data_IF_388583220121
#
_entry.id   IF_388583220121
#
_cell.length_a   1.000
_cell.length_b   1.000
_cell.length_c   1.000
_cell.angle_alpha   90.00
_cell.angle_beta   90.00
_cell.angle_gamma   90.00
#
_symmetry.space_group_name_H-M   'P 1'
#
loop_
_entity.id
_entity.type
_entity.pdbx_description
1 polymer ?
#
# COMPACT_ATOMS: atom_id res chain seq x y z
N UNK A 1 5.22 74.18 8.26
CA UNK A 1 4.86 72.58 9.39
C UNK A 1 3.56 72.04 8.61
N UNK A 2 3.76 70.64 8.02
CA UNK A 2 2.35 70.22 7.37
C UNK A 2 1.98 69.41 8.12
N UNK A 3 0.18 69.68 8.30
CA UNK A 3 -0.60 68.68 9.29
C UNK A 3 -1.03 67.37 8.19
N UNK A 4 -0.37 66.24 8.71
CA UNK A 4 -0.83 65.01 7.85
C UNK A 4 -2.54 64.54 8.74
N UNK A 5 -3.36 64.45 8.55
CA UNK A 5 -4.35 63.72 8.65
C UNK A 5 -4.23 62.44 8.83
N UNK A 6 -4.11 61.80 9.39
CA UNK A 6 -4.74 59.71 9.31
C UNK A 6 -5.78 59.79 9.42
N UNK A 7 -6.53 59.37 8.46
CA UNK A 7 -7.67 58.90 8.43
C UNK A 7 -7.63 57.35 8.76
N UNK A 8 -8.10 56.79 9.85
CA UNK A 8 -8.01 55.14 10.11
C UNK A 8 -9.46 54.44 10.00
N UNK A 9 -9.52 53.93 8.50
CA UNK A 9 -10.70 53.48 8.33
C UNK A 9 -10.73 51.94 8.60
N UNK A 10 -11.16 51.45 9.80
CA UNK A 10 -11.83 50.63 10.46
C UNK A 10 -12.52 49.88 9.23
N UNK A 11 -11.91 48.74 8.74
CA UNK A 11 -12.66 47.37 8.34
C UNK A 11 -13.55 46.57 9.24
N UNK A 12 -14.73 46.59 9.16
CA UNK A 12 -15.56 46.34 9.34
C UNK A 12 -15.87 44.52 8.67
N UNK A 13 -15.34 43.77 8.83
CA UNK A 13 -15.49 42.64 8.31
C UNK A 13 -16.89 41.99 8.40
N UNK A 14 -17.93 42.60 7.84
CA UNK A 14 -19.72 41.46 8.14
C UNK A 14 -19.28 39.93 7.20
N UNK A 15 -18.50 39.52 8.49
CA UNK A 15 -19.45 38.11 8.07
C UNK A 15 -20.29 37.66 7.89
N UNK A 16 -21.55 37.59 6.80
CA UNK A 16 -22.69 37.26 5.98
C UNK A 16 -22.85 35.88 6.15
N UNK A 17 -23.18 35.12 7.67
CA UNK A 17 -23.69 33.72 8.06
C UNK A 17 -25.18 33.61 6.91
N UNK A 18 -25.34 33.66 5.71
CA UNK A 18 -26.31 33.35 5.01
C UNK A 18 -26.92 32.15 5.70
N UNK A 19 -27.54 31.47 6.51
CA UNK A 19 -28.22 30.36 6.30
C UNK A 19 -28.90 29.69 4.93
N UNK A 20 -27.99 28.53 4.88
CA UNK A 20 -28.32 27.99 3.46
C UNK A 20 -30.28 27.73 3.79
N UNK A 21 -30.67 28.44 2.50
CA UNK A 21 -32.47 28.28 2.48
C UNK A 21 -32.82 26.72 1.97
N UNK A 22 -33.70 26.80 2.40
CA UNK A 22 -34.25 24.80 2.07
C UNK A 22 -34.10 24.96 1.07
N UNK A 23 -33.80 23.57 0.30
CA UNK A 23 -33.21 23.37 -0.65
C UNK A 23 -32.10 23.58 -1.39
N UNK A 24 -30.69 24.18 -0.59
CA UNK A 24 -29.67 24.37 -1.28
C UNK A 24 -28.41 23.40 -0.55
N UNK A 25 -28.20 22.64 -1.56
CA UNK A 25 -26.93 21.72 -0.65
C UNK A 25 -25.23 22.04 -1.42
N UNK A 26 -24.73 22.63 -2.16
CA UNK A 26 -23.67 23.07 -2.48
C UNK A 26 -23.29 24.20 -2.96
N UNK A 27 -22.11 24.84 -2.86
CA UNK A 27 -21.67 25.94 -3.27
C UNK A 27 -20.33 25.89 -3.88
N UNK A 28 -19.91 26.72 -4.96
CA UNK A 28 -18.75 27.09 -5.68
C UNK A 28 -18.41 29.07 -5.17
N UNK A 29 -17.88 29.64 -4.80
CA UNK A 29 -17.41 30.51 -4.53
C UNK A 29 -18.40 31.45 -3.82
N UNK A 30 -19.47 31.88 -4.36
CA UNK A 30 -20.44 33.00 -3.88
C UNK A 30 -21.64 32.13 -4.65
N UNK A 31 -21.74 31.19 -5.58
CA UNK A 31 -22.55 30.58 -6.31
C UNK A 31 -23.44 29.69 -5.62
N UNK A 32 -24.63 29.06 -5.46
CA UNK A 32 -25.28 28.40 -4.08
C UNK A 32 -25.74 27.60 -5.61
N UNK A 33 -26.36 26.62 -5.62
CA UNK A 33 -26.86 25.06 -6.15
C UNK A 33 -27.70 24.22 -5.17
N UNK A 34 -28.84 23.70 -5.99
CA UNK A 34 -29.64 23.16 -5.02
C UNK A 34 -28.92 21.66 -5.18
N UNK A 35 -28.58 21.10 -6.08
CA UNK A 35 -27.95 19.90 -6.33
C UNK A 35 -26.34 19.90 -6.82
N UNK A 36 -25.40 18.45 -6.58
CA UNK A 36 -23.96 18.54 -6.35
C UNK A 36 -24.00 18.31 -7.78
N UNK A 37 -24.72 17.53 -9.06
CA UNK A 37 -24.83 17.65 -10.30
C UNK A 37 -24.72 18.92 -11.28
N UNK A 38 -25.90 20.01 -10.35
CA UNK A 38 -25.77 21.25 -10.98
C UNK A 38 -24.28 21.72 -11.02
N UNK A 39 -24.01 21.73 -9.87
CA UNK A 39 -23.02 22.61 -9.47
C UNK A 39 -21.52 22.10 -10.25
N UNK A 40 -21.40 20.37 -10.46
CA UNK A 40 -20.75 20.30 -11.54
C UNK A 40 -20.73 20.47 -12.41
N UNK A 41 -21.95 20.62 -13.17
CA UNK A 41 -21.70 20.94 -14.71
C UNK A 41 -21.56 22.75 -14.63
N UNK A 42 -21.99 23.31 -13.91
CA UNK A 42 -21.44 24.56 -13.91
C UNK A 42 -19.88 25.00 -13.33
N UNK A 43 -19.18 24.04 -12.84
CA UNK A 43 -17.69 23.99 -12.19
C UNK A 43 -17.04 24.27 -13.58
N UNK A 44 -15.87 25.27 -13.13
CA UNK A 44 -14.83 25.24 -14.60
C UNK A 44 -13.98 24.62 -13.73
N UNK A 45 -12.39 24.14 -14.49
CA UNK A 45 -11.52 23.90 -14.24
C UNK A 45 -10.61 24.47 -12.73
N UNK A 46 -10.48 24.27 -12.12
CA UNK A 46 -10.39 24.62 -10.57
C UNK A 46 -10.94 24.82 -9.50
N UNK A 47 -12.01 24.94 -9.90
CA UNK A 47 -13.22 24.73 -8.81
C UNK A 47 -13.60 24.50 -7.57
N UNK A 48 -13.04 24.55 -6.66
CA UNK A 48 -14.05 24.06 -5.51
C UNK A 48 -15.37 23.84 -5.05
N UNK A 49 -16.18 22.68 -4.96
CA UNK A 49 -17.28 22.94 -4.69
C UNK A 49 -17.29 22.44 -3.30
N UNK A 50 -18.33 23.38 -2.27
CA UNK A 50 -18.04 23.13 -0.85
C UNK A 50 -19.35 22.43 -0.52
N UNK A 51 -19.79 21.37 0.16
CA UNK A 51 -21.02 21.05 0.65
C UNK A 51 -21.58 21.84 1.87
N UNK A 52 -22.46 22.31 1.74
CA UNK A 52 -23.48 22.36 2.63
C UNK A 52 -24.76 21.71 3.40
N UNK A 53 -25.00 21.49 2.79
CA UNK A 53 -25.29 20.20 3.61
C UNK A 53 -25.63 18.52 3.19
N UNK A 54 -25.50 17.42 3.61
CA UNK A 54 -25.49 16.27 3.37
C UNK A 54 -26.41 15.87 2.24
N UNK A 55 -26.13 14.91 1.00
CA UNK A 55 -27.08 14.51 -0.32
C UNK A 55 -26.92 12.93 -0.62
N UNK A 56 -27.89 12.69 -1.14
CA UNK A 56 -28.12 11.65 -1.85
C UNK A 56 -28.44 11.96 -3.48
N UNK A 57 -27.84 10.82 -3.87
CA UNK A 57 -27.99 10.90 -5.39
C UNK A 57 -28.47 9.89 -5.80
N UNK A 58 -28.69 9.85 -7.12
CA UNK A 58 -29.69 8.73 -7.90
C UNK A 58 -29.10 8.26 -8.79
N UNK A 59 -27.62 8.99 -9.54
CA UNK A 59 -27.12 8.45 -10.60
C UNK A 59 -25.48 9.03 -10.13
N UNK A 60 -24.78 8.40 -10.71
CA UNK A 60 -23.25 8.67 -10.65
C UNK A 60 -22.95 9.70 -11.12
N UNK A 61 -21.90 10.39 -10.66
CA UNK A 61 -21.56 11.88 -11.25
C UNK A 61 -20.36 11.75 -11.65
N UNK A 62 -20.43 12.36 -12.91
CA UNK A 62 -19.16 12.34 -13.88
C UNK A 62 -18.04 13.25 -13.50
N UNK A 63 -17.31 13.00 -13.38
CA UNK A 63 -15.81 13.90 -13.28
C UNK A 63 -14.81 13.59 -14.83
N UNK A 64 -15.05 15.02 -15.59
CA UNK A 64 -14.75 15.03 -16.62
C UNK A 64 -13.79 16.91 -16.84
N UNK A 65 -13.42 16.97 -15.60
CA UNK A 65 -12.45 18.41 -15.57
C UNK A 65 -12.02 18.40 -14.29
N UNK A 66 -11.42 19.00 -14.11
CA UNK A 66 -10.27 19.31 -12.49
C UNK A 66 -10.99 19.86 -11.96
N UNK A 67 -11.67 19.46 -10.54
CA UNK A 67 -12.31 20.43 -9.52
C UNK A 67 -11.65 19.38 -8.39
N UNK A 68 -12.20 20.49 -7.19
CA UNK A 68 -11.68 19.88 -5.88
C UNK A 68 -13.40 19.93 -5.23
N UNK A 69 -13.90 19.00 -4.58
CA UNK A 69 -15.20 18.85 -3.91
C UNK A 69 -14.80 18.67 -2.39
N UNK A 70 -15.15 19.90 -1.28
CA UNK A 70 -14.62 19.91 0.27
C UNK A 70 -16.14 19.28 0.27
N UNK A 71 -16.28 17.85 1.36
CA UNK A 71 -16.92 17.47 1.80
C UNK A 71 -17.73 18.53 3.24
N UNK A 72 -16.90 19.13 3.57
CA UNK A 72 -16.97 20.34 4.60
C UNK A 72 -17.60 19.78 5.91
N UNK A 73 -17.73 18.73 6.23
CA UNK A 73 -18.07 17.64 7.48
C UNK A 73 -19.87 16.96 6.92
N UNK A 74 -20.22 17.05 5.48
CA UNK A 74 -21.29 16.54 5.08
C UNK A 74 -20.84 15.39 4.25
N UNK A 75 -21.53 14.03 3.48
CA UNK A 75 -22.21 13.01 3.06
C UNK A 75 -22.66 13.49 1.96
N UNK A 76 -22.10 12.32 1.08
CA UNK A 76 -22.79 12.14 -0.39
C UNK A 76 -22.64 10.39 -0.23
N UNK A 77 -24.12 10.12 -0.49
CA UNK A 77 -24.31 8.78 -0.78
C UNK A 77 -24.98 8.67 -2.38
N UNK A 78 -24.62 7.53 -2.46
CA UNK A 78 -25.23 7.41 -4.00
C UNK A 78 -25.94 5.65 -3.84
N UNK A 79 -27.04 5.52 -4.88
CA UNK A 79 -27.48 4.12 -5.18
C UNK A 79 -26.79 3.58 -5.66
N UNK A 80 -25.93 3.32 -6.77
CA UNK A 80 -24.93 2.85 -7.11
C UNK A 80 -23.51 3.84 -6.67
N UNK A 81 -22.32 3.57 -7.33
CA UNK A 81 -20.52 4.20 -7.17
C UNK A 81 -21.39 5.82 -7.61
N UNK A 82 -20.42 6.58 -6.61
CA UNK A 82 -21.03 7.86 -6.36
C UNK A 82 -20.49 8.70 -7.27
N UNK A 83 -18.84 8.54 -7.91
CA UNK A 83 -18.28 9.21 -8.83
C UNK A 83 -17.92 8.08 -10.04
N UNK A 84 -17.74 8.63 -11.19
CA UNK A 84 -16.86 8.20 -12.46
C UNK A 84 -16.09 9.47 -12.92
N UNK A 85 -14.70 9.07 -12.76
CA UNK A 85 -13.65 10.08 -12.89
C UNK A 85 -12.73 9.51 -14.43
N UNK A 86 -13.32 10.20 -15.52
CA UNK A 86 -13.07 9.68 -16.87
C UNK A 86 -12.55 11.49 -17.32
N UNK A 87 -11.11 11.57 -17.85
CA UNK A 87 -10.79 12.60 -18.09
C UNK A 87 -10.75 13.94 -17.60
N UNK A 88 -10.64 13.94 -16.12
CA UNK A 88 -10.22 14.92 -15.15
C UNK A 88 -9.50 14.58 -13.85
N UNK A 89 -9.64 15.69 -12.94
CA UNK A 89 -9.17 15.38 -11.37
C UNK A 89 -10.46 15.95 -10.70
N UNK A 90 -10.76 14.93 -9.97
CA UNK A 90 -11.33 14.74 -8.30
C UNK A 90 -10.13 14.95 -7.21
N UNK A 91 -10.58 15.75 -6.49
CA UNK A 91 -10.22 16.02 -5.55
C UNK A 91 -10.74 16.00 -4.01
N UNK A 92 -11.14 15.05 -3.03
CA UNK A 92 -11.76 14.66 -2.27
C UNK A 92 -10.95 15.58 -0.95
N UNK A 93 -11.71 16.73 -0.58
CA UNK A 93 -11.32 17.43 0.77
C UNK A 93 -12.07 17.28 1.65
N UNK A 94 -11.78 17.55 3.39
CA UNK A 94 -12.67 17.94 4.20
C UNK A 94 -13.02 16.77 4.83
N UNK A 95 -13.88 16.74 6.22
CA UNK A 95 -14.05 15.53 6.67
C UNK A 95 -15.73 15.37 5.84
N UNK A 96 -16.13 14.12 6.21
CA UNK A 96 -17.40 13.68 5.46
C UNK A 96 -17.10 12.23 5.28
N UNK A 97 -17.75 11.36 4.10
CA UNK A 97 -18.32 10.22 3.77
C UNK A 97 -18.72 10.65 2.55
N UNK A 98 -18.41 9.81 1.29
CA UNK A 98 -18.79 9.30 0.29
C UNK A 98 -19.44 7.30 0.38
N UNK A 99 -20.39 7.45 -0.26
CA UNK A 99 -20.65 5.57 0.10
C UNK A 99 -21.62 5.46 -1.17
N UNK A 100 -21.47 4.39 -1.44
CA UNK A 100 -22.10 3.53 -2.55
C UNK A 100 -23.33 2.72 -1.57
N UNK A 101 -24.56 2.80 -1.55
CA UNK A 101 -25.69 2.19 -0.90
C UNK A 101 -25.89 0.85 -1.42
N UNK A 102 -25.98 0.16 -2.61
CA UNK A 102 -26.36 -1.06 -3.20
C UNK A 102 -25.08 -1.73 -3.48
N UNK A 103 -24.12 -1.95 -3.07
CA UNK A 103 -22.88 -2.38 -3.10
C UNK A 103 -22.26 -3.29 -4.29
N UNK A 104 -22.07 -3.02 -5.62
CA UNK A 104 -21.21 -3.84 -6.90
C UNK A 104 -19.99 -3.16 -7.15
N UNK A 105 -19.67 -1.59 -7.36
CA UNK A 105 -18.56 -1.36 -7.74
C UNK A 105 -17.71 -0.38 -6.75
N UNK A 106 -18.34 0.63 -6.17
CA UNK A 106 -17.60 1.32 -5.19
C UNK A 106 -17.84 2.79 -5.39
N UNK A 107 -17.10 3.31 -3.68
CA UNK A 107 -17.26 4.99 -4.09
C UNK A 107 -16.67 5.53 -4.90
N UNK A 108 -15.58 5.25 -6.06
CA UNK A 108 -15.17 5.75 -6.67
C UNK A 108 -14.76 4.75 -7.95
N UNK A 109 -15.38 4.96 -9.50
CA UNK A 109 -15.00 4.36 -10.16
C UNK A 109 -14.10 5.40 -11.16
N UNK A 110 -12.87 4.58 -11.44
CA UNK A 110 -12.04 5.62 -12.73
C UNK A 110 -11.56 4.75 -13.56
N UNK A 111 -11.59 5.59 -14.59
CA UNK A 111 -11.45 4.91 -16.35
C UNK A 111 -10.38 5.56 -16.62
N UNK A 112 -8.87 5.56 -17.51
CA UNK A 112 -8.01 6.04 -18.54
C UNK A 112 -8.72 6.32 -19.94
N UNK A 113 -7.62 6.43 -20.60
CA UNK A 113 -7.69 6.95 -22.05
C UNK A 113 -7.76 5.29 -22.41
N UNK A 114 -7.63 5.31 -23.85
CA UNK A 114 -7.68 4.74 -24.82
C UNK A 114 -6.32 4.49 -25.74
N UNK A 115 -5.82 6.47 -25.72
CA UNK A 115 -4.80 6.89 -25.80
C UNK A 115 -3.58 6.85 -25.06
N UNK A 116 -2.43 5.77 -25.22
CA UNK A 116 -1.34 5.57 -24.77
C UNK A 116 -0.29 7.27 -24.63
N UNK A 117 -0.28 7.68 -24.68
CA UNK A 117 0.25 9.39 -25.01
C UNK A 117 -0.31 9.84 -24.12
N UNK A 118 -1.61 9.64 -23.45
CA UNK A 118 -2.41 10.80 -22.72
C UNK A 118 -2.11 10.20 -21.09
N UNK A 119 -1.06 11.52 -20.46
CA UNK A 119 -0.65 11.09 -19.25
C UNK A 119 -1.65 11.90 -18.18
N UNK A 120 -1.89 11.92 -17.04
CA UNK A 120 -2.93 11.92 -15.96
C UNK A 120 -4.38 12.30 -16.58
N UNK A 121 -4.96 11.69 -17.54
CA UNK A 121 -5.90 11.37 -18.17
C UNK A 121 -6.75 11.50 -16.83
N UNK A 122 -6.81 10.59 -15.66
CA UNK A 122 -7.65 10.68 -14.84
C UNK A 122 -7.07 10.36 -13.64
N UNK A 123 -7.48 11.28 -12.63
CA UNK A 123 -6.80 11.67 -11.23
C UNK A 123 -8.00 11.77 -9.94
N UNK A 124 -7.54 11.44 -9.25
CA UNK A 124 -7.96 10.95 -8.26
C UNK A 124 -6.98 11.38 -6.94
N UNK A 125 -7.54 12.36 -5.94
CA UNK A 125 -6.74 12.77 -4.74
C UNK A 125 -7.58 12.26 -3.45
N UNK A 126 -7.61 11.76 -2.31
CA UNK A 126 -8.55 11.66 -1.36
C UNK A 126 -7.40 12.01 0.26
N UNK A 127 -8.13 13.25 0.55
CA UNK A 127 -7.39 13.52 1.75
C UNK A 127 -7.66 12.56 3.35
N UNK A 128 -6.96 12.69 3.81
CA UNK A 128 -6.71 12.09 5.01
C UNK A 128 -8.35 11.85 6.16
N UNK A 129 -9.57 12.92 5.83
CA UNK A 129 -10.47 13.00 6.76
C UNK A 129 -11.31 12.32 6.20
N UNK A 130 -11.37 11.94 4.65
CA UNK A 130 -12.12 11.20 4.03
C UNK A 130 -12.45 10.17 3.98
N UNK A 131 -13.98 9.68 4.48
CA UNK A 131 -13.94 8.25 4.08
C UNK A 131 -14.79 7.64 2.95
N UNK A 132 -14.27 6.68 2.80
CA UNK A 132 -15.16 6.07 1.22
C UNK A 132 -15.59 4.46 1.43
N UNK A 133 -16.87 4.37 1.07
CA UNK A 133 -17.48 3.16 2.37
C UNK A 133 -18.21 2.82 0.66
N UNK A 134 -18.45 1.48 0.30
CA UNK A 134 -18.55 0.75 -0.54
C UNK A 134 -18.63 -0.53 -0.70
N UNK A 135 -18.78 -1.54 -2.37
CA UNK A 135 -18.16 -2.45 -2.08
C UNK A 135 -16.26 -2.69 -2.68
N UNK A 136 -16.01 -1.78 -3.03
CA UNK A 136 -14.64 -0.93 -2.87
C UNK A 136 -14.80 0.48 -2.85
N UNK A 137 -13.34 0.70 -2.27
CA UNK A 137 -13.26 2.48 -1.84
C UNK A 137 -13.32 3.36 -3.50
N UNK A 138 -12.20 2.37 -3.83
CA UNK A 138 -11.68 2.87 -5.19
C UNK A 138 -11.62 1.67 -6.54
N UNK A 139 -12.66 1.69 -7.35
CA UNK A 139 -12.36 1.13 -8.21
C UNK A 139 -11.67 1.33 -9.97
N UNK A 140 -10.62 0.82 -9.72
CA UNK A 140 -9.85 1.30 -11.27
C UNK A 140 -10.26 0.45 -12.21
N UNK A 141 -11.45 0.84 -12.90
CA UNK A 141 -11.86 0.24 -13.97
C UNK A 141 -11.15 0.24 -15.55
N UNK A 142 -11.43 -0.85 -16.70
CA UNK A 142 -10.99 -0.78 -17.92
C UNK A 142 -11.45 0.30 -18.75
N UNK A 143 -11.37 0.87 -19.54
CA UNK A 143 -12.11 1.29 -20.89
C UNK A 143 -11.52 0.85 -22.09
N UNK A 144 -12.14 0.05 -22.80
CA UNK A 144 -11.63 -0.95 -23.66
C UNK A 144 -10.24 -2.00 -23.76
N UNK A 145 -10.24 -1.90 -23.11
CA UNK A 145 -9.15 -2.76 -21.53
C UNK A 145 -7.68 -2.24 -21.47
N UNK A 146 -7.90 -0.70 -21.67
CA UNK A 146 -7.27 0.05 -21.39
C UNK A 146 -7.33 0.72 -19.45
N UNK A 147 -6.42 1.06 -18.84
CA UNK A 147 -6.15 2.12 -17.77
C UNK A 147 -4.95 3.39 -18.23
N UNK A 148 -5.11 3.38 -19.53
CA UNK A 148 -3.72 4.56 -19.84
C UNK A 148 -4.50 5.77 -18.86
N UNK A 149 -2.98 6.59 -18.29
CA UNK A 149 -2.79 7.89 -17.28
C UNK A 149 -3.80 8.25 -16.21
N UNK A 150 -3.99 6.60 -15.79
CA UNK A 150 -4.99 6.82 -14.36
C UNK A 150 -3.60 7.32 -13.33
N UNK A 151 -4.29 8.26 -12.58
CA UNK A 151 -3.25 7.87 -11.25
C UNK A 151 -4.38 8.55 -10.03
N UNK A 152 -3.74 7.57 -8.80
CA UNK A 152 -4.81 7.87 -7.28
C UNK A 152 -3.41 8.31 -6.17
N UNK A 153 -3.75 9.50 -5.46
CA UNK A 153 -3.27 9.20 -4.01
C UNK A 153 -4.21 9.55 -3.37
N UNK A 154 -4.17 8.22 -2.69
CA UNK A 154 -5.12 7.94 -1.08
C UNK A 154 -4.37 8.05 -0.01
N UNK A 155 -4.79 9.01 1.01
CA UNK A 155 -4.85 9.52 2.72
C UNK A 155 -5.70 9.08 3.31
N UNK A 156 -6.99 8.95 3.28
CA UNK A 156 -7.98 8.80 3.85
C UNK A 156 -8.75 7.25 4.03
N UNK A 157 -9.73 6.98 4.68
CA UNK A 157 -10.03 5.75 5.06
C UNK A 157 -11.34 4.81 4.17
N UNK A 158 -11.34 3.76 3.97
CA UNK A 158 -12.04 3.10 2.71
C UNK A 158 -12.46 1.75 4.10
N UNK A 159 -13.99 1.82 4.31
CA UNK A 159 -14.67 0.48 4.93
C UNK A 159 -15.26 -0.09 3.47
N UNK A 160 -15.30 -1.62 3.78
CA UNK A 160 -15.58 -1.97 2.47
C UNK A 160 -16.83 -2.85 3.14
N UNK A 161 -17.67 -3.07 2.27
CA UNK A 161 -19.08 -4.20 2.46
C UNK A 161 -19.46 -5.46 1.26
N UNK A 162 -20.14 -5.77 1.60
CA UNK A 162 -20.99 -6.89 0.64
C UNK A 162 -21.76 -6.65 -0.37
N UNK A 163 -21.81 -6.83 -1.83
CA UNK A 163 -22.47 -7.07 -2.47
C UNK A 163 -24.08 -7.60 -2.13
N UNK A 164 -25.05 -7.45 -2.86
CA UNK A 164 -26.08 -7.65 -2.82
C UNK A 164 -26.25 -10.00 -3.09
N UNK A 165 -24.92 -10.01 -3.91
CA UNK A 165 -24.72 -11.47 -3.71
C UNK A 165 -23.93 -11.98 -2.52
N UNK A 166 -23.41 -11.41 -1.83
CA UNK A 166 -22.51 -11.82 -0.70
C UNK A 166 -21.12 -11.92 -0.73
N UNK A 167 -20.74 -11.06 -1.70
CA UNK A 167 -19.61 -11.30 -2.05
C UNK A 167 -18.41 -10.05 -1.78
N UNK A 168 -17.44 -10.51 -0.49
CA UNK A 168 -16.67 -9.29 0.30
C UNK A 168 -16.19 -8.56 -0.75
N UNK A 169 -16.15 -7.35 -0.80
CA UNK A 169 -15.54 -5.70 -1.43
C UNK A 169 -14.26 -6.00 -0.98
N UNK A 170 -13.49 -5.20 -1.94
CA UNK A 170 -12.06 -5.21 -1.87
C UNK A 170 -11.53 -3.29 -1.50
N UNK A 171 -10.74 -3.45 -0.50
CA UNK A 171 -10.10 -2.02 -0.28
C UNK A 171 -10.22 -1.13 -1.34
N UNK A 172 -9.12 -1.20 -2.22
CA UNK A 172 -8.78 -0.87 -3.60
C UNK A 172 -8.48 -2.06 -4.42
N UNK A 173 -9.58 -2.33 -5.95
CA UNK A 173 -10.10 -3.04 -6.22
C UNK A 173 -8.95 -2.12 -8.13
N UNK A 174 -8.41 -3.34 -9.05
CA UNK A 174 -8.00 -3.07 -10.24
C UNK A 174 -8.43 -3.90 -11.10
N UNK A 175 -9.04 -3.39 -12.22
CA UNK A 175 -9.66 -4.54 -12.88
C UNK A 175 -8.80 -5.22 -14.41
N UNK A 176 -8.55 -6.68 -14.09
CA UNK A 176 -7.93 -7.59 -14.65
C UNK A 176 -7.80 -7.52 -15.94
N UNK A 177 -8.62 -6.99 -16.79
CA UNK A 177 -9.24 -6.91 -18.58
C UNK A 177 -7.55 -5.72 -18.36
N UNK A 178 -7.20 -4.74 -17.40
CA UNK A 178 -5.92 -4.45 -17.82
C UNK A 178 -4.55 -4.80 -17.97
N UNK A 179 -4.40 -4.89 -19.25
CA UNK A 179 -3.19 -5.66 -19.59
C UNK A 179 -1.97 -5.03 -20.21
N UNK A 180 -1.77 -3.65 -20.37
CA UNK A 180 -0.96 -2.99 -21.33
C UNK A 180 0.18 -2.75 -20.02
N UNK A 181 1.18 -3.55 -20.13
CA UNK A 181 3.02 -2.63 -19.01
C UNK A 181 3.16 -1.45 -19.94
N UNK A 182 2.40 -0.18 -20.25
CA UNK A 182 2.87 0.85 -21.11
C UNK A 182 1.66 2.07 -20.09
N UNK A 183 1.89 3.13 -19.79
CA UNK A 183 1.15 3.85 -19.11
C UNK A 183 -0.14 3.46 -18.39
N UNK A 184 0.27 2.18 -17.80
CA UNK A 184 -0.71 1.81 -16.55
C UNK A 184 -1.37 2.68 -15.53
N UNK A 185 -2.33 2.35 -15.01
CA UNK A 185 -2.81 3.20 -13.60
C UNK A 185 -1.28 2.59 -12.69
N UNK A 186 -1.22 4.09 -11.65
CA UNK A 186 0.04 4.50 -10.97
C UNK A 186 -0.91 5.14 -9.89
N UNK A 187 -0.82 4.11 -8.35
CA UNK A 187 -1.48 4.49 -7.01
C UNK A 187 -0.53 4.06 -6.32
N UNK A 188 -1.02 5.55 -5.65
CA UNK A 188 -0.17 5.93 -4.41
C UNK A 188 -1.32 5.59 -3.08
N UNK A 189 -0.63 4.48 -2.31
CA UNK A 189 -1.35 4.98 -1.04
C UNK A 189 -0.46 5.51 0.37
N UNK A 190 -1.03 6.37 0.96
CA UNK A 190 -0.02 7.14 1.55
C UNK A 190 -0.14 6.83 3.34
N UNK A 191 1.00 7.33 3.90
CA UNK A 191 1.17 6.80 5.37
C UNK A 191 -0.22 6.68 6.05
N UNK A 192 -1.40 7.86 6.38
CA UNK A 192 -2.52 8.16 6.77
C UNK A 192 -3.61 7.53 6.49
N UNK A 193 -3.46 6.55 5.26
CA UNK A 193 -4.35 5.83 4.32
C UNK A 193 -4.87 4.83 5.95
N UNK A 194 -6.07 4.45 5.95
CA UNK A 194 -6.63 3.41 6.34
C UNK A 194 -7.75 1.96 5.80
N UNK A 195 -7.36 1.41 5.39
CA UNK A 195 -7.73 0.40 5.02
C UNK A 195 -8.78 -0.85 5.46
N UNK A 196 -10.19 -0.68 6.09
CA UNK A 196 -10.52 -1.79 6.42
C UNK A 196 -11.55 -2.58 5.52
N UNK A 197 -11.12 -3.97 5.31
CA UNK A 197 -11.96 -4.56 4.25
C UNK A 197 -11.79 -5.60 5.12
N UNK A 198 -13.50 -5.73 4.64
CA UNK A 198 -14.52 -7.32 5.02
C UNK A 198 -13.80 -8.29 3.69
N UNK A 199 -13.27 -8.21 2.58
CA UNK A 199 -12.39 -9.17 1.53
C UNK A 199 -10.88 -8.57 1.48
N UNK A 200 -10.70 -8.39 0.22
CA UNK A 200 -8.79 -8.13 -0.18
C UNK A 200 -8.60 -7.03 -0.15
N UNK A 201 -8.04 -6.42 1.56
CA UNK A 201 -7.12 -5.21 1.32
C UNK A 201 -6.74 -4.66 0.16
N UNK A 202 -5.90 -4.88 -0.71
CA UNK A 202 -5.88 -4.85 -2.25
C UNK A 202 -5.69 -6.00 -3.07
N UNK A 203 -6.62 -5.72 -4.47
CA UNK A 203 -6.88 -6.59 -4.95
C UNK A 203 -6.44 -5.81 -6.57
N UNK A 204 -4.87 -6.64 -6.97
CA UNK A 204 -4.49 -6.36 -7.93
C UNK A 204 -4.73 -7.60 -9.04
N UNK A 205 -5.36 -7.38 -9.75
CA UNK A 205 -5.97 -8.59 -11.17
C UNK A 205 -5.23 -7.81 -12.14
N UNK A 206 -5.47 -6.34 -12.45
CA UNK A 206 -4.84 -5.55 -13.42
C UNK A 206 -3.02 -5.27 -13.35
N UNK A 207 -3.04 -5.00 -14.73
CA UNK A 207 -1.03 -4.39 -15.21
C UNK A 207 -1.30 -2.90 -14.22
N UNK A 208 -0.70 -2.64 -12.88
CA UNK A 208 -0.65 -2.09 -12.56
C UNK A 208 0.23 -1.35 -11.70
N UNK A 209 0.68 0.02 -11.40
CA UNK A 209 1.82 0.19 -10.22
C UNK A 209 1.13 0.52 -9.03
N UNK A 210 1.82 -0.10 -7.81
CA UNK A 210 1.25 0.63 -6.90
C UNK A 210 2.15 1.15 -5.49
N UNK A 211 2.12 1.67 -4.97
CA UNK A 211 3.40 2.28 -3.86
C UNK A 211 2.08 2.52 -2.42
N UNK A 212 2.75 1.41 -1.26
CA UNK A 212 2.36 1.58 -0.16
C UNK A 212 3.47 2.37 0.42
N UNK A 213 3.18 3.45 0.93
CA UNK A 213 4.03 4.54 1.63
C UNK A 213 3.42 5.03 3.13
N UNK A 214 3.70 3.37 3.82
CA UNK A 214 3.54 3.64 5.84
C UNK A 214 1.45 3.49 5.72
N UNK A 215 0.73 2.88 4.70
CA UNK A 215 -0.44 2.86 5.35
C UNK A 215 -0.80 1.64 6.20
N UNK A 216 -1.74 1.79 6.66
CA UNK A 216 -2.60 0.83 7.58
C UNK A 216 -3.55 0.19 6.89
N UNK A 217 -3.32 -1.28 6.65
CA UNK A 217 -4.49 -2.29 6.15
C UNK A 217 -4.96 -3.35 7.00
N UNK A 218 -6.03 -3.26 7.46
CA UNK A 218 -6.64 -4.80 8.25
C UNK A 218 -7.74 -5.55 6.98
N UNK A 219 -7.52 -6.24 6.35
CA UNK A 219 -8.34 -7.17 5.74
C UNK A 219 -9.03 -9.10 6.13
N UNK A 220 -9.68 -9.37 5.39
CA UNK A 220 -10.19 -10.65 5.98
C UNK A 220 -10.00 -11.93 4.90
N UNK A 221 -9.82 -11.86 4.03
CA UNK A 221 -9.58 -12.35 2.10
C UNK A 221 -8.05 -12.75 2.31
N UNK A 222 -7.27 -11.64 2.14
CA UNK A 222 -6.12 -11.45 1.80
C UNK A 222 -5.66 -9.85 2.01
N UNK A 223 -4.74 -9.64 2.84
CA UNK A 223 -4.20 -8.38 2.99
C UNK A 223 -4.04 -7.48 1.46
N UNK A 224 -3.04 -8.07 0.63
CA UNK A 224 -2.55 -7.66 -0.53
C UNK A 224 -2.68 -9.39 -1.77
N UNK A 225 -3.81 -8.96 -2.23
CA UNK A 225 -4.25 -10.41 -3.37
C UNK A 225 -3.58 -9.80 -4.72
N UNK A 226 -2.46 -10.45 -5.06
CA UNK A 226 -2.04 -9.80 -6.43
C UNK A 226 -1.84 -10.64 -7.96
N UNK A 227 -2.10 -10.83 -8.83
CA UNK A 227 -2.21 -11.30 -10.22
C UNK A 227 -1.09 -10.98 -11.64
N UNK A 228 -1.46 -9.80 -11.14
CA UNK A 228 -0.45 -8.81 -11.92
C UNK A 228 0.12 -7.74 -11.71
N UNK A 229 1.22 -6.93 -12.01
CA UNK A 229 1.94 -5.67 -12.13
C UNK A 229 2.60 -5.56 -11.31
N UNK A 230 3.09 -4.26 -10.11
CA UNK A 230 3.86 -3.66 -9.58
C UNK A 230 3.76 -3.46 -8.27
N UNK A 231 3.86 -4.05 -7.12
CA UNK A 231 3.99 -3.63 -5.45
C UNK A 231 5.16 -3.22 -5.18
N UNK A 232 5.52 -1.96 -4.71
CA UNK A 232 6.19 -1.38 -3.67
C UNK A 232 5.90 -1.33 -2.53
N UNK A 233 6.33 -1.48 -1.38
CA UNK A 233 6.16 -1.55 0.00
C UNK A 233 7.10 -0.81 0.90
N UNK A 234 7.28 0.62 0.75
CA UNK A 234 8.30 0.82 2.03
C UNK A 234 8.07 0.91 3.21
N UNK A 235 6.49 1.07 3.64
CA UNK A 235 6.41 0.59 5.10
C UNK A 235 4.95 0.41 5.27
N UNK A 236 4.21 0.36 6.24
CA UNK A 236 2.84 0.09 6.95
C UNK A 236 2.69 -1.17 7.09
N UNK A 237 1.58 -1.07 7.96
CA UNK A 237 0.95 -2.46 8.32
C UNK A 237 -0.07 -3.10 7.74
N UNK A 238 0.00 -4.34 7.48
CA UNK A 238 -1.12 -5.04 6.94
C UNK A 238 -1.26 -6.41 7.59
N UNK A 239 -2.48 -6.81 8.44
CA UNK A 239 -3.00 -7.40 9.07
C UNK A 239 -4.52 -8.19 8.45
N UNK A 240 -4.69 -9.42 8.82
CA UNK A 240 -5.49 -10.79 7.70
C UNK A 240 -5.85 -11.45 8.95
N UNK A 241 -7.42 -11.05 9.34
CA UNK A 241 -7.87 -11.96 10.14
C UNK A 241 -8.15 -13.13 9.39
N UNK A 242 -9.13 -13.23 8.27
CA UNK A 242 -9.84 -14.36 7.58
C UNK A 242 -9.28 -15.96 7.82
N UNK A 243 -9.82 -16.90 7.11
CA UNK A 243 -9.29 -18.10 7.71
C UNK A 243 -8.19 -18.83 6.74
N UNK A 244 -7.73 -19.91 7.42
CA UNK A 244 -6.43 -20.34 6.31
C UNK A 244 -7.41 -21.69 5.31
N UNK A 245 -7.30 -21.10 4.28
CA UNK A 245 -7.60 -21.33 3.23
C UNK A 245 -6.70 -21.85 1.89
N UNK A 246 -6.18 -22.92 1.43
CA UNK A 246 -4.71 -23.02 0.50
C UNK A 246 -5.86 -23.55 -0.94
N UNK A 247 -5.88 -22.56 -1.77
CA UNK A 247 -6.72 -22.77 -2.99
C UNK A 247 -5.91 -23.04 -3.71
N UNK A 248 -6.01 -24.35 -4.89
CA UNK A 248 -4.77 -25.09 -5.61
C UNK A 248 -5.26 -24.49 -7.05
N UNK A 249 -6.62 -24.43 -7.02
CA UNK A 249 -7.55 -24.09 -8.81
C UNK A 249 -7.00 -22.95 -8.73
N UNK A 250 -6.80 -21.95 -9.57
CA UNK A 250 -6.74 -21.03 -10.38
C UNK A 250 -8.20 -20.43 -11.15
N UNK A 251 -8.38 -18.92 -10.12
CA UNK A 251 -9.62 -18.34 -10.17
C UNK A 251 -9.88 -17.71 -11.49
N UNK A 252 -10.47 -17.59 -12.71
CA UNK A 252 -10.72 -17.14 -14.08
C UNK A 252 -10.85 -15.54 -13.60
N UNK A 253 -12.01 -15.49 -12.74
CA UNK A 253 -13.00 -14.38 -12.64
C UNK A 253 -12.78 -13.59 -11.54
N UNK A 254 -12.06 -14.17 -10.45
CA UNK A 254 -11.72 -13.55 -9.15
C UNK A 254 -10.37 -14.00 -8.61
N UNK A 255 -10.57 -14.27 -6.89
CA UNK A 255 -9.46 -14.99 -6.55
C UNK A 255 -10.30 -15.34 -5.06
N UNK A 256 -9.80 -16.40 -4.86
CA UNK A 256 -10.54 -17.74 -4.15
C UNK A 256 -9.62 -17.01 -2.44
N UNK A 257 -10.18 -16.96 -1.37
CA UNK A 257 -9.63 -15.97 -0.72
C UNK A 257 -8.78 -17.31 0.35
N UNK A 258 -7.75 -16.68 1.18
CA UNK A 258 -6.73 -17.45 1.80
C UNK A 258 -5.98 -17.41 3.42
N UNK A 259 -6.68 -15.99 3.81
CA UNK A 259 -6.14 -15.43 4.88
C UNK A 259 -4.90 -15.24 5.14
N UNK A 260 -4.02 -15.05 4.25
CA UNK A 260 -2.91 -14.78 3.89
C UNK A 260 -2.62 -13.06 3.61
N UNK A 261 -1.51 -12.59 4.15
CA UNK A 261 -0.87 -10.98 4.05
C UNK A 261 -0.97 -10.51 2.66
N UNK A 262 0.38 -11.71 1.88
CA UNK A 262 0.25 -11.81 0.59
C UNK A 262 0.01 -12.91 -0.29
N UNK A 263 -1.23 -12.48 -1.19
CA UNK A 263 -1.22 -13.75 -2.18
C UNK A 263 -1.23 -13.55 -3.17
N UNK A 264 -0.52 -14.71 -3.53
CA UNK A 264 0.00 -14.18 -5.42
C UNK A 264 -0.19 -15.40 -6.20
N UNK A 265 -1.92 -15.21 -7.01
CA UNK A 265 -2.03 -16.19 -8.14
C UNK A 265 -1.67 -15.64 -9.65
N UNK A 266 -0.29 -16.77 -10.04
CA UNK A 266 -0.13 -16.82 -11.12
C UNK A 266 -1.16 -17.51 -12.43
N UNK A 267 -1.67 -16.23 -12.88
CA UNK A 267 -3.34 -16.85 -13.63
C UNK A 267 -3.02 -16.26 -14.80
N UNK A 268 -3.15 -17.53 -16.17
CA UNK A 268 -2.73 -17.27 -17.50
C UNK A 268 -3.57 -15.69 -18.59
N UNK A 269 -4.72 -15.94 -17.53
CA UNK A 269 -6.00 -14.98 -18.33
C UNK A 269 -5.41 -13.64 -17.84
N UNK A 270 -4.52 -13.59 -17.00
CA UNK A 270 -3.94 -11.78 -16.69
C UNK A 270 -2.46 -11.73 -16.78
N UNK A 271 -2.39 -10.24 -17.13
CA UNK A 271 -0.97 -9.91 -17.95
C UNK A 271 0.44 -10.44 -17.07
N UNK A 272 0.21 -11.00 -15.67
CA UNK A 272 1.54 -11.47 -14.58
C UNK A 272 2.75 -10.66 -14.72
N UNK A 273 3.65 -10.43 -14.57
CA UNK A 273 5.06 -9.86 -15.03
C UNK A 273 4.87 -9.68 -13.38
N UNK A 274 4.83 -10.40 -12.66
CA UNK A 274 4.36 -9.66 -10.43
C UNK A 274 5.74 -9.48 -10.40
N UNK A 275 6.04 -7.89 -9.98
CA UNK A 275 7.01 -7.81 -9.37
C UNK A 275 6.58 -7.47 -7.78
N UNK A 276 8.01 -7.43 -6.94
CA UNK A 276 7.13 -7.31 -5.80
C UNK A 276 8.65 -6.53 -5.05
N UNK A 277 8.28 -5.76 -4.58
CA UNK A 277 9.35 -5.21 -3.66
C UNK A 277 9.51 -4.58 -2.65
N UNK A 278 9.84 -4.96 -1.09
CA UNK A 278 9.16 -4.94 0.17
C UNK A 278 10.57 -4.61 1.06
N UNK A 279 10.28 -3.26 1.43
CA UNK A 279 11.47 -2.52 2.24
C UNK A 279 11.22 -2.55 3.62
N UNK A 280 10.06 -2.16 3.93
CA UNK A 280 9.74 -2.06 5.46
C UNK A 280 8.19 -2.71 5.78
N UNK A 281 7.49 -2.41 7.06
CA UNK A 281 6.52 -3.19 7.30
C UNK A 281 6.61 -4.34 8.01
N UNK A 282 4.69 -4.04 8.53
CA UNK A 282 4.34 -5.12 9.59
C UNK A 282 3.61 -6.05 8.93
N UNK A 283 3.75 -7.14 8.79
CA UNK A 283 3.14 -8.29 7.72
C UNK A 283 2.36 -9.55 8.91
N UNK A 284 1.16 -9.57 9.22
CA UNK A 284 0.89 -10.04 10.59
C UNK A 284 -0.57 -10.89 9.55
N UNK A 285 0.00 -12.31 9.72
CA UNK A 285 -1.57 -13.75 9.18
C UNK A 285 -1.95 -14.05 10.29
N UNK A 286 -3.20 -13.79 11.08
CA UNK A 286 -3.67 -14.37 11.99
C UNK A 286 -3.80 -15.76 12.03
N UNK A 287 -4.27 -15.88 11.07
CA UNK A 287 -4.45 -17.96 10.51
C UNK A 287 -3.58 -18.86 9.86
N UNK A 288 -3.25 -18.07 8.87
CA UNK A 288 -2.30 -18.48 7.72
C UNK A 288 -1.19 -18.36 7.66
N UNK A 289 -0.30 -19.03 6.19
CA UNK A 289 0.95 -18.23 6.10
C UNK A 289 1.27 -16.71 5.77
N UNK A 290 2.41 -15.86 5.87
CA UNK A 290 2.48 -14.74 5.46
C UNK A 290 2.55 -14.39 4.11
N UNK A 291 2.84 -15.40 3.49
CA UNK A 291 2.86 -15.46 1.73
C UNK A 291 2.41 -16.67 1.13
N UNK A 292 1.64 -16.43 0.28
CA UNK A 292 1.13 -17.94 -0.11
C UNK A 292 1.39 -17.22 -1.95
N UNK A 293 2.12 -18.44 -2.86
CA UNK A 293 2.20 -18.27 -3.87
C UNK A 293 1.80 -19.51 -4.44
N UNK A 294 0.57 -19.57 -5.52
CA UNK A 294 -0.07 -20.96 -6.44
C UNK A 294 0.09 -20.50 -7.62
N UNK A 295 -0.16 -21.87 -8.39
CA UNK A 295 -0.09 -22.61 -9.72
C UNK A 295 1.11 -23.43 -9.96
N UNK A 296 0.65 -23.66 -11.34
CA UNK A 296 1.97 -24.77 -11.82
C UNK A 296 3.17 -24.27 -12.76
N UNK A 297 2.57 -22.22 -13.31
CA UNK A 297 3.72 -21.61 -14.33
C UNK A 297 3.44 -20.52 -13.42
N UNK A 298 4.41 -20.32 -12.23
CA UNK A 298 4.57 -18.74 -11.75
C UNK A 298 4.36 -17.69 -12.51
N UNK A 299 4.08 -16.49 -12.65
CA UNK A 299 3.94 -15.60 -13.37
C UNK A 299 5.01 -14.24 -12.44
N UNK A 300 5.63 -14.55 -11.24
CA UNK A 300 6.47 -13.48 -10.96
C UNK A 300 7.38 -13.38 -11.45
N UNK A 301 7.96 -12.18 -11.54
CA UNK A 301 9.20 -11.71 -12.16
C UNK A 301 10.69 -11.28 -11.06
N UNK A 302 9.72 -11.15 -9.92
CA UNK A 302 11.09 -11.04 -9.15
C UNK A 302 10.55 -10.74 -7.68
N UNK A 303 10.58 -11.51 -6.60
CA UNK A 303 10.60 -10.72 -5.18
C UNK A 303 11.54 -10.10 -4.92
N UNK A 304 11.87 -9.02 -4.33
CA UNK A 304 12.54 -8.83 -3.00
C UNK A 304 11.92 -8.34 -1.53
N UNK A 305 12.88 -8.69 -0.56
CA UNK A 305 12.61 -8.14 0.96
C UNK A 305 13.67 -7.47 1.27
N UNK A 306 13.56 -6.27 1.69
CA UNK A 306 15.16 -5.93 1.64
C UNK A 306 14.77 -5.47 3.76
N UNK A 307 13.36 -5.20 4.35
CA UNK A 307 13.13 -5.11 5.31
C UNK A 307 11.72 -5.67 5.86
N UNK A 308 11.31 -5.09 6.76
CA UNK A 308 9.86 -5.53 7.94
C UNK A 308 10.00 -6.86 8.23
N UNK A 309 8.75 -7.36 9.40
CA UNK A 309 8.75 -8.41 10.12
C UNK A 309 7.26 -8.80 9.74
N UNK A 310 7.54 -10.32 9.30
CA UNK A 310 6.48 -11.54 8.77
C UNK A 310 6.42 -12.21 9.54
N UNK A 311 5.10 -12.12 10.09
CA UNK A 311 4.45 -12.64 11.33
C UNK A 311 2.96 -13.86 11.51
N UNK A 312 2.86 -15.01 11.43
CA UNK A 312 2.49 -16.26 11.30
C UNK A 312 1.91 -16.38 12.70
N UNK A 313 0.56 -15.75 12.80
CA UNK A 313 0.43 -15.94 14.62
C UNK A 313 -0.04 -17.89 14.96
N UNK A 314 -0.83 -17.61 13.42
CA UNK A 314 -0.90 -19.41 13.65
C UNK A 314 0.40 -20.84 13.81
N UNK A 315 1.34 -20.11 13.98
CA UNK A 315 2.98 -20.78 13.96
C UNK A 315 3.26 -21.15 12.86
N UNK A 316 3.13 -21.34 11.73
CA UNK A 316 2.73 -21.39 10.62
C UNK A 316 4.46 -20.87 9.63
N UNK A 317 5.00 -22.08 8.82
CA UNK A 317 5.81 -20.77 7.93
C UNK A 317 5.04 -19.86 7.48
N UNK A 318 6.08 -18.91 7.54
CA UNK A 318 5.88 -17.24 6.56
C UNK A 318 5.42 -17.74 5.05
N UNK A 319 6.50 -18.26 4.38
CA UNK A 319 6.11 -19.00 3.12
C UNK A 319 5.73 -19.98 2.67
N UNK A 320 4.63 -20.06 2.10
CA UNK A 320 4.16 -21.08 1.09
C UNK A 320 3.78 -21.15 -0.24
N UNK A 321 5.15 -21.75 -0.85
CA UNK A 321 5.23 -21.03 -2.60
C UNK A 321 5.48 -22.52 -3.01
N UNK A 322 4.74 -22.29 -4.43
CA UNK A 322 4.59 -23.17 -5.75
C UNK A 322 6.42 -23.88 -5.52
N UNK A 323 6.66 -25.12 -6.44
CA UNK A 323 7.67 -25.51 -6.82
C UNK A 323 7.97 -24.49 -8.03
N UNK A 324 7.16 -24.11 -8.84
CA UNK A 324 6.85 -23.46 -10.77
C UNK A 324 7.89 -21.97 -9.45
N UNK A 325 7.50 -21.53 -8.80
CA UNK A 325 7.84 -19.90 -8.09
C UNK A 325 9.19 -20.49 -7.46
N UNK A 326 9.83 -21.78 -7.14
CA UNK A 326 11.27 -21.86 -5.65
C UNK A 326 12.11 -22.44 -6.54
N UNK A 327 12.21 -22.64 -8.01
CA UNK A 327 12.55 -23.32 -9.14
C UNK A 327 13.30 -22.14 -10.01
N UNK A 328 12.34 -21.00 -10.08
CA UNK A 328 12.83 -19.93 -10.72
C UNK A 328 13.59 -18.39 -9.77
N UNK A 329 12.98 -18.39 -8.25
CA UNK A 329 12.86 -17.51 -7.28
C UNK A 329 13.48 -18.22 -6.13
N UNK A 330 14.50 -18.20 -5.80
CA UNK A 330 15.19 -19.01 -4.81
C UNK A 330 15.66 -18.26 -3.93
N UNK A 331 16.37 -17.35 -4.23
CA UNK A 331 17.32 -16.08 -3.54
C UNK A 331 16.71 -14.94 -3.82
N UNK A 332 15.68 -14.39 -2.42
CA UNK A 332 15.00 -13.13 -2.36
C UNK A 332 14.88 -11.92 -1.42
N UNK A 333 15.66 -13.05 -0.15
CA UNK A 333 15.36 -12.32 1.31
C UNK A 333 17.00 -11.35 1.42
N UNK A 334 17.24 -10.65 1.84
CA UNK A 334 18.38 -9.69 2.15
C UNK A 334 18.00 -8.50 3.35
N UNK A 335 16.88 -8.76 3.97
CA UNK A 335 16.40 -8.45 5.40
C UNK A 335 15.37 -8.55 6.07
N UNK A 336 14.87 -8.07 7.20
CA UNK A 336 13.82 -8.33 7.88
C UNK A 336 13.52 -9.28 8.88
N UNK A 337 12.87 -9.49 9.24
CA UNK A 337 12.53 -10.39 10.78
C UNK A 337 11.23 -11.54 10.62
N UNK A 338 11.34 -12.58 10.87
CA UNK A 338 10.48 -13.72 10.13
C UNK A 338 9.91 -14.68 11.67
N UNK A 339 8.63 -15.22 11.73
CA UNK A 339 8.52 -15.97 12.77
C UNK A 339 8.57 -17.59 12.62
N UNK A 340 9.17 -17.90 11.41
CA UNK A 340 9.60 -19.13 10.71
C UNK A 340 11.38 -18.92 9.87
N UNK A 341 12.06 -19.76 9.78
CA UNK A 341 13.06 -19.96 9.05
C UNK A 341 13.24 -19.32 8.05
N UNK A 342 13.73 -18.61 7.31
CA UNK A 342 13.68 -18.24 6.36
C UNK A 342 15.13 -18.41 5.26
N UNK A 343 15.93 -19.20 5.68
CA UNK A 343 16.86 -19.87 5.51
C UNK A 343 17.23 -20.20 3.83
N UNK A 344 16.23 -20.59 3.48
CA UNK A 344 16.44 -21.39 1.70
C UNK A 344 16.09 -20.02 0.81
N UNK A 345 15.90 -18.93 0.97
CA UNK A 345 15.73 -17.58 0.52
C UNK A 345 16.93 -16.60 0.57
N UNK A 346 17.26 -16.95 1.46
CA UNK A 346 18.59 -15.39 1.74
C UNK A 346 19.37 -15.32 0.73
N UNK A 347 19.62 -13.85 0.31
CA UNK A 347 20.66 -14.12 -1.01
C UNK A 347 22.10 -14.01 -0.57
N UNK A 348 22.39 -14.15 -1.32
CA UNK A 348 24.40 -14.15 -0.86
C UNK A 348 24.60 -13.51 -0.13
N UNK A 349 25.44 -13.22 0.67
CA UNK A 349 26.46 -12.66 1.50
C UNK A 349 25.39 -12.00 3.04
N UNK A 350 24.42 -12.95 2.75
CA UNK A 350 23.37 -12.56 4.37
C UNK A 350 23.17 -14.00 4.48
N UNK A 351 22.57 -13.96 6.15
CA UNK A 351 22.88 -15.60 7.38
C UNK A 351 21.49 -14.59 8.13
N UNK A 352 21.05 -15.54 8.74
CA UNK A 352 20.08 -15.11 9.83
C UNK A 352 20.51 -15.76 11.14
N UNK A 353 19.92 -15.28 12.41
CA UNK A 353 20.34 -15.32 13.83
C UNK A 353 19.19 -16.54 14.16
N UNK A 354 19.47 -16.96 15.55
CA UNK A 354 18.53 -17.32 16.34
C UNK A 354 17.11 -16.57 16.58
N UNK A 355 16.80 -15.53 16.12
CA UNK A 355 15.18 -14.84 16.35
C UNK A 355 14.73 -15.00 15.02
N UNK A 356 15.43 -15.95 13.86
CA UNK A 356 15.62 -15.45 12.48
C UNK A 356 15.21 -14.29 11.70
N UNK A 357 16.16 -13.43 12.47
CA UNK A 357 16.86 -11.94 12.19
C UNK A 357 17.39 -11.98 10.69
N UNK A 358 17.14 -11.41 9.81
CA UNK A 358 18.22 -11.72 8.86
C UNK A 358 19.57 -10.51 8.64
N UNK A 359 20.68 -11.11 8.60
CA UNK A 359 22.00 -9.80 8.55
C UNK A 359 22.66 -10.11 7.38
N UNK A 360 23.44 -8.74 7.43
CA UNK A 360 24.39 -8.98 6.17
C UNK A 360 25.42 -9.41 6.99
N UNK A 361 26.26 -10.63 6.01
CA UNK A 361 27.41 -10.94 6.36
C UNK A 361 28.52 -9.61 6.23
N UNK A 362 29.47 -9.67 7.51
CA UNK A 362 30.68 -8.83 7.33
C UNK A 362 31.56 -9.43 6.62
N UNK A 363 32.04 -9.39 5.49
CA UNK A 363 33.67 -9.90 4.86
C UNK A 363 34.78 -9.29 5.54
N UNK A 364 35.23 -10.03 6.83
CA UNK A 364 36.53 -9.70 7.59
C UNK A 364 37.60 -9.72 6.28
N UNK A 365 38.24 -8.91 5.43
CA UNK A 365 38.83 -9.16 4.66
C UNK A 365 40.37 -8.64 4.98
N UNK A 366 40.79 -9.85 5.48
CA UNK A 366 42.80 -9.71 6.15
C UNK A 366 42.73 -9.26 5.07
N UNK A 367 43.12 -7.71 4.96
CA UNK A 367 44.07 -7.33 4.10
C UNK A 367 45.51 -6.94 4.50
N UNK A 368 46.20 -8.32 4.35
CA UNK A 368 47.36 -8.70 4.28
C UNK A 368 48.27 -8.44 2.87
N UNK A 369 48.44 -7.50 3.07
CA UNK A 369 49.50 -7.59 1.94
C UNK A 369 50.85 -8.07 2.17
N UNK A 370 50.49 -9.67 1.47
CA UNK A 370 51.70 -9.85 0.92
C UNK A 370 52.82 -9.64 0.13
N UNK A 371 53.52 -8.46 0.44
CA UNK A 371 54.99 -8.13 -0.15
C UNK A 371 55.76 -9.77 -0.01
N UNK A 372 56.59 -9.78 -0.59
CA UNK A 372 57.43 -10.98 -0.93
C UNK A 372 58.78 -10.13 -0.45
N UNK A 373 59.34 -10.66 0.91
CA UNK A 373 60.24 -11.24 1.01
C UNK A 373 60.24 -11.01 2.87
N UNK A 374 60.57 -12.54 4.02
CA UNK A 374 61.68 -12.63 4.70
C UNK A 374 61.02 -14.13 5.48
N UNK A 375 61.73 -14.62 5.34
CA UNK A 375 61.54 -16.22 6.14
C UNK A 375 61.16 -15.89 7.29
N UNK A 376 59.76 -15.48 7.85
CA UNK A 376 59.07 -15.51 9.30
C UNK A 376 59.78 -16.74 9.87
N UNK A 377 60.69 -16.36 10.90
CA UNK A 377 61.07 -17.17 11.82
C UNK A 377 59.06 -17.62 12.61
N UNK A 378 59.28 -19.10 12.51
CA UNK A 378 57.98 -19.66 13.22
C UNK A 378 58.30 -19.35 14.54
N UNK A 379 59.25 -19.17 15.01
CA UNK A 379 59.76 -19.09 16.55
C UNK A 379 58.89 -17.46 17.36
N UNK A 380 58.93 -16.65 16.63
CA UNK A 380 58.55 -15.53 16.64
C UNK A 380 56.91 -15.01 16.70
N UNK A 381 56.09 -16.40 16.27
CA UNK A 381 55.01 -16.65 16.07
C UNK A 381 54.55 -17.38 17.35
N UNK A 382 54.76 -17.96 17.33
CA UNK A 382 54.53 -19.06 18.64
C UNK A 382 54.83 -18.00 19.86
N UNK A 383 55.82 -17.03 19.94
CA UNK A 383 55.88 -16.82 21.32
C UNK A 383 55.42 -15.37 21.49
N UNK A 384 54.37 -14.94 20.39
CA UNK A 384 53.85 -13.99 20.49
C UNK A 384 52.01 -14.34 20.72
N UNK A 385 51.90 -15.50 20.31
CA UNK A 385 50.81 -16.72 20.85
C UNK A 385 50.93 -16.88 22.19
N UNK A 386 52.09 -17.07 22.67
CA UNK A 386 52.50 -17.71 23.96
C UNK A 386 52.37 -16.56 24.84
N UNK A 387 52.62 -15.17 24.49
CA UNK A 387 52.21 -13.86 25.22
C UNK A 387 50.96 -13.39 25.35
N UNK A 388 50.37 -13.71 24.44
CA UNK A 388 48.72 -13.45 24.41
C UNK A 388 47.99 -14.82 25.49
N UNK A 389 48.42 -15.72 25.29
CA UNK A 389 47.80 -16.82 25.89
C UNK A 389 48.27 -16.73 27.39
N UNK A 390 49.40 -16.01 27.62
CA UNK A 390 49.55 -15.78 29.21
C UNK A 390 49.03 -14.21 29.80
N UNK A 391 48.83 -13.55 28.29
CA UNK A 391 47.82 -12.51 29.04
C UNK A 391 46.53 -12.84 29.94
N UNK A 392 45.61 -13.60 29.03
CA UNK A 392 44.16 -14.30 28.99
C UNK A 392 44.76 -15.04 30.22
N UNK A 393 45.66 -15.82 30.53
CA UNK A 393 45.57 -16.59 31.90
C UNK A 393 45.78 -15.67 33.18
N UNK A 394 46.93 -14.63 32.84
CA UNK A 394 46.78 -13.45 34.01
C UNK A 394 45.38 -13.18 34.46
N UNK A 395 44.81 -12.40 33.21
CA UNK A 395 43.34 -12.01 33.35
C UNK A 395 42.36 -13.28 34.09
N UNK A 396 42.30 -14.09 33.67
CA UNK A 396 41.62 -15.38 34.35
C UNK A 396 41.94 -15.41 35.55
N UNK A 397 43.01 -15.83 35.84
CA UNK A 397 43.89 -15.68 37.46
C UNK A 397 43.25 -14.30 38.39
N UNK A 398 43.35 -12.90 37.73
CA UNK A 398 42.95 -12.43 38.67
C UNK A 398 41.20 -12.58 38.80
N UNK A 399 40.99 -12.60 37.75
CA UNK A 399 39.26 -12.80 37.92
C UNK A 399 39.16 -13.66 38.72
N UNK A 400 39.47 -14.85 39.24
CA UNK A 400 39.38 -15.68 39.80
C UNK A 400 39.56 -15.64 41.07
N UNK A 401 40.52 -14.17 41.36
CA UNK A 401 40.81 -14.35 42.68
C UNK A 401 39.80 -12.76 43.39
N UNK A 402 39.07 -12.25 42.46
CA UNK A 402 38.18 -11.37 42.82
C UNK A 402 37.07 -11.95 43.20
N UNK A 403 36.72 -12.90 42.43
CA UNK A 403 35.13 -13.63 43.03
C UNK A 403 35.63 -14.57 44.44
N UNK A 404 36.69 -14.86 44.58
CA UNK A 404 36.68 -15.73 45.88
C UNK A 404 37.08 -14.64 47.48
N UNK A 405 36.82 -13.41 47.13
CA UNK A 405 36.67 -12.09 48.05
C UNK A 405 35.02 -11.74 48.62
N UNK A 406 34.52 -12.33 47.70
CA UNK A 406 33.02 -11.83 47.59
C UNK A 406 31.90 -13.00 48.26
N UNK A 407 32.06 -14.00 48.37
CA UNK A 407 31.72 -15.18 49.31
C UNK A 407 32.46 -15.72 50.86
#
# INVERSE_FOLDING_TARGET
MNKVIFSVVCFVALSFNVLAGDGISVKIGNNYYETLSLAIENAFDGDTITMLSSVTIEKPQLINKNITINLNGNNISGKSYVFKVQNGTLNLTGKGKVNELEPYFGAIVIKGSENSYDSEYSVVNVSSDVILEGWTGIFIDQYNGKGYGIKVSFDGTINTYKDSSGDSGAGIYVNGTIKDKINYPDIKINKTAKINSIGNGLYMAGYSNVLVDGAYIEANDAGIAIKSGILTINDGDVIVTGIDEVPTTLNPNGINRTGTTFQIESNNGYAGDIVIDIKGGNFISKNSNVMYEYGNNTKVSSINISGGKFKSEASKDVFNLSNSFKTKHNKFISGGEFSSNPSDYLKNGYSVNHNYQVLKESILSVSGNVTKTENVNVGTIIFLIIMVLISILVYLIKGKKILKKIY
#
